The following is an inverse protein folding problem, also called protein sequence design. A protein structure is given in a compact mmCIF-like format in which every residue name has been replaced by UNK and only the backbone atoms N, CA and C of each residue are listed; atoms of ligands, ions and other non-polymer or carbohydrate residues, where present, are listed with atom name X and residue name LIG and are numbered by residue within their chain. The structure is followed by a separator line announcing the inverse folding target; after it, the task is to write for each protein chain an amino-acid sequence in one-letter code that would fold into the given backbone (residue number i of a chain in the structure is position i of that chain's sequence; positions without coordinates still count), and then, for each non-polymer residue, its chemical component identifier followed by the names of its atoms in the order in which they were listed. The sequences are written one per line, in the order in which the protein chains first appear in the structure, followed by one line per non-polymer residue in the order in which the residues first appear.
data_IF_511636637930
#
_entry.id   IF_511636637930
#
_cell.length_a   1.000
_cell.length_b   1.000
_cell.length_c   1.000
_cell.angle_alpha   90.00
_cell.angle_beta   90.00
_cell.angle_gamma   90.00
#
_symmetry.space_group_name_H-M   'P 1'
#
loop_
_entity.id
_entity.type
_entity.pdbx_description
1 polymer ?
#
# COMPACT_ATOMS: atom_id res chain seq x y z
N UNK A 1 30.13 10.70 -1.07
CA UNK A 1 29.40 10.81 -0.93
C UNK A 1 28.87 10.51 0.57
N UNK A 2 27.70 10.96 1.26
CA UNK A 2 27.16 11.40 2.80
C UNK A 2 26.85 9.94 3.21
N UNK A 3 27.16 9.25 4.32
CA UNK A 3 27.59 7.83 4.63
C UNK A 3 25.90 7.10 4.86
N UNK A 4 24.86 8.66 5.34
CA UNK A 4 23.62 8.72 5.61
C UNK A 4 22.55 8.66 4.58
N UNK A 5 22.62 8.35 3.27
CA UNK A 5 21.96 8.34 2.45
C UNK A 5 22.27 7.42 1.28
N UNK A 6 21.10 6.36 0.99
CA UNK A 6 21.28 5.48 0.15
C UNK A 6 22.28 5.64 -1.69
N UNK A 7 22.26 5.09 -1.66
CA UNK A 7 23.03 5.20 -2.73
C UNK A 7 22.16 5.70 -4.64
N UNK A 8 22.52 6.87 -4.95
CA UNK A 8 21.59 7.44 -6.25
C UNK A 8 22.09 5.82 -7.17
N UNK A 9 20.98 5.73 -7.89
CA UNK A 9 20.88 4.82 -9.14
C UNK A 9 20.11 5.67 -10.37
N UNK A 10 20.55 4.97 -11.59
CA UNK A 10 19.96 5.48 -12.81
C UNK A 10 18.47 5.80 -13.06
N UNK A 11 17.68 5.16 -11.92
CA UNK A 11 16.00 5.26 -12.14
C UNK A 11 15.48 5.19 -10.70
N UNK A 12 14.67 6.68 -10.77
CA UNK A 12 14.08 6.28 -9.11
C UNK A 12 13.50 4.67 -8.69
N UNK A 13 13.29 3.74 -9.64
CA UNK A 13 12.35 2.49 -9.24
C UNK A 13 11.25 2.13 -10.37
N UNK A 14 10.65 0.96 -9.14
CA UNK A 14 9.46 0.64 -10.03
C UNK A 14 8.22 0.50 -8.90
N UNK A 15 6.87 0.46 -9.36
CA UNK A 15 5.84 0.74 -8.38
C UNK A 15 5.25 -0.35 -8.92
N UNK A 16 4.41 -0.50 -8.20
CA UNK A 16 3.41 -2.31 -8.21
C UNK A 16 2.46 -1.50 -7.32
N UNK A 17 0.74 -1.00 -8.00
CA UNK A 17 -0.28 -0.70 -7.16
C UNK A 17 -1.12 -2.22 -7.30
N UNK A 18 -1.60 -2.74 -6.15
CA UNK A 18 -2.91 -3.61 -6.37
C UNK A 18 -3.99 -3.15 -5.56
N UNK A 19 -5.14 -2.84 -6.23
CA UNK A 19 -6.11 -2.01 -5.33
C UNK A 19 -7.52 -3.80 -6.50
N UNK A 20 -7.49 -3.60 -4.66
CA UNK A 20 -8.77 -4.60 -4.70
C UNK A 20 -9.99 -4.10 -3.94
N UNK A 21 -11.22 -4.09 -4.94
CA UNK A 21 -12.29 -3.40 -4.64
C UNK A 21 -13.83 -4.27 -4.79
N UNK A 22 -13.57 -5.57 -5.79
CA UNK A 22 -14.75 -6.38 -6.13
C UNK A 22 -14.16 -7.48 -5.33
N UNK A 23 -15.12 -7.84 -4.21
CA UNK A 23 -15.09 -9.09 -3.03
C UNK A 23 -16.39 -10.36 -3.55
N UNK A 24 -17.00 -10.05 -4.43
CA UNK A 24 -18.10 -11.05 -4.64
C UNK A 24 -17.65 -11.60 -6.32
N UNK A 25 -18.15 -12.85 -6.10
CA UNK A 25 -18.97 -13.79 -7.55
C UNK A 25 -20.28 -13.39 -7.71
N UNK A 26 -21.12 -13.22 -8.23
CA UNK A 26 -22.88 -14.14 -8.64
C UNK A 26 -22.37 -15.90 -8.50
N UNK A 27 -22.97 -16.31 -7.36
CA UNK A 27 -23.27 -17.68 -7.88
C UNK A 27 -24.00 -18.02 -8.89
N UNK A 28 -24.36 -19.00 -9.97
CA UNK A 28 -25.26 -19.41 -10.57
C UNK A 28 -26.18 -20.27 -10.23
N UNK A 29 -27.26 -19.60 -10.33
CA UNK A 29 -28.43 -20.15 -9.92
C UNK A 29 -29.39 -19.82 -8.96
N UNK A 30 -28.58 -18.79 -7.55
CA UNK A 30 -29.31 -18.39 -6.75
C UNK A 30 -30.16 -16.83 -7.34
N UNK A 31 -31.39 -17.43 -7.21
CA UNK A 31 -32.09 -16.12 -7.27
C UNK A 31 -32.17 -15.42 -5.65
N UNK A 32 -32.34 -15.69 -4.78
CA UNK A 32 -32.25 -15.17 -3.68
C UNK A 32 -31.03 -15.17 -2.16
N UNK A 33 -30.05 -14.92 -3.34
CA UNK A 33 -28.58 -14.47 -2.33
C UNK A 33 -28.28 -12.81 -1.36
N UNK A 34 -29.18 -13.06 -0.38
CA UNK A 34 -28.63 -12.35 0.54
C UNK A 34 -27.96 -11.58 0.93
N UNK A 35 -26.61 -12.29 1.15
CA UNK A 35 -25.58 -12.07 1.24
C UNK A 35 -24.80 -11.06 -0.10
N UNK A 36 -25.09 -11.08 -1.49
CA UNK A 36 -24.59 -10.78 -2.58
C UNK A 36 -25.29 -9.24 -2.67
N UNK A 37 -26.51 -8.77 -1.93
CA UNK A 37 -26.78 -7.04 -2.26
C UNK A 37 -25.72 -5.86 -1.88
N UNK A 38 -24.52 -6.09 -0.56
CA UNK A 38 -23.76 -4.93 -0.50
C UNK A 38 -22.58 -5.76 0.33
N UNK A 39 -21.36 -6.16 -0.68
CA UNK A 39 -20.21 -7.22 -0.61
C UNK A 39 -18.56 -6.25 -1.19
N UNK A 40 -18.85 -5.48 -1.92
CA UNK A 40 -17.86 -4.48 -2.41
C UNK A 40 -17.47 -3.60 -1.41
N UNK A 41 -16.25 -2.81 -1.42
CA UNK A 41 -15.56 -2.10 -0.94
C UNK A 41 -16.81 -1.07 -0.81
N UNK A 42 -16.93 -0.24 0.64
CA UNK A 42 -18.85 0.44 0.27
C UNK A 42 -17.86 2.26 -0.42
N UNK A 43 -16.66 1.80 -0.79
CA UNK A 43 -16.00 2.81 -1.38
C UNK A 43 -17.06 2.82 -3.00
N UNK A 44 -17.08 3.82 -3.43
CA UNK A 44 -17.21 4.53 -5.02
C UNK A 44 -16.23 3.79 -5.56
N UNK A 45 -16.19 2.78 -6.89
CA UNK A 45 -15.17 2.15 -7.00
C UNK A 45 -14.46 3.39 -7.95
N UNK A 46 -15.54 4.16 -9.00
CA UNK A 46 -15.04 5.26 -10.23
C UNK A 46 -14.42 6.43 -9.20
N UNK A 47 -15.04 6.76 -7.79
CA UNK A 47 -13.97 7.74 -6.97
C UNK A 47 -12.72 7.20 -6.72
N UNK A 48 -12.37 6.06 -6.28
CA UNK A 48 -11.13 5.35 -5.79
C UNK A 48 -10.21 5.21 -7.02
N UNK A 49 -10.97 5.00 -8.25
CA UNK A 49 -10.44 4.62 -9.30
C UNK A 49 -9.30 6.16 -10.08
N UNK A 50 -10.32 7.12 -9.81
CA UNK A 50 -9.85 8.66 -9.91
C UNK A 50 -8.84 9.13 -9.19
N UNK A 51 -8.30 8.36 -7.70
CA UNK A 51 -7.68 8.45 -6.43
C UNK A 51 -6.15 8.22 -7.37
N UNK A 52 -6.40 6.64 -7.43
CA UNK A 52 -5.71 5.21 -7.75
C UNK A 52 -4.55 6.47 -9.06
N UNK A 53 -5.67 7.05 -10.25
CA UNK A 53 -4.99 7.46 -11.11
C UNK A 53 -4.58 8.89 -10.77
N UNK A 54 -4.67 9.52 -10.12
CA UNK A 54 -3.99 10.86 -9.81
C UNK A 54 -2.28 9.94 -9.23
N UNK A 55 -2.61 8.88 -8.33
CA UNK A 55 -1.38 8.22 -7.90
C UNK A 55 -0.41 7.99 -8.65
N UNK A 56 -0.70 7.28 -9.61
CA UNK A 56 -0.04 6.83 -10.73
C UNK A 56 0.48 7.98 -11.66
N UNK A 57 -0.40 8.85 -12.08
CA UNK A 57 -0.01 10.07 -12.32
C UNK A 57 1.35 10.81 -11.99
N UNK A 58 1.26 11.04 -9.72
CA UNK A 58 2.37 11.38 -9.64
C UNK A 58 3.90 10.68 -10.21
N UNK A 59 3.82 9.25 -9.90
CA UNK A 59 4.61 8.74 -9.93
C UNK A 59 5.46 8.32 -11.31
N UNK A 60 4.54 8.20 -12.24
CA UNK A 60 5.26 8.76 -14.07
C UNK A 60 5.94 9.78 -13.85
N UNK A 61 5.44 11.15 -13.06
CA UNK A 61 6.28 12.46 -13.21
C UNK A 61 7.18 12.65 -12.83
N UNK A 62 7.44 11.70 -11.24
CA UNK A 62 8.46 11.51 -10.70
C UNK A 62 9.45 10.43 -11.20
N UNK A 63 9.22 10.02 -12.38
CA UNK A 63 10.08 8.62 -13.25
C UNK A 63 9.92 7.69 -13.16
N UNK A 64 8.98 7.08 -12.45
CA UNK A 64 8.69 5.67 -11.79
C UNK A 64 8.60 4.58 -12.97
N UNK A 65 8.74 3.78 -12.70
CA UNK A 65 8.34 2.89 -13.97
C UNK A 65 7.25 1.41 -13.28
N UNK A 66 6.58 1.11 -13.79
CA UNK A 66 5.36 -0.58 -13.97
C UNK A 66 6.86 -1.89 -13.18
N UNK A 67 5.89 -2.86 -12.97
CA UNK A 67 6.69 -3.81 -12.39
C UNK A 67 7.82 -4.35 -13.45
N UNK A 68 6.90 -4.10 -14.85
CA UNK A 68 7.95 -4.77 -15.98
C UNK A 68 8.77 -3.60 -17.12
N UNK A 69 8.67 -2.50 -16.57
CA UNK A 69 9.79 -1.73 -16.95
C UNK A 69 9.52 -0.70 -17.81
N UNK A 70 7.89 -0.67 -18.12
CA UNK A 70 7.99 0.39 -18.84
C UNK A 70 6.18 0.35 -19.88
N UNK A 71 5.92 -0.72 -19.41
CA UNK A 71 4.62 -1.04 -19.99
C UNK A 71 3.07 -0.20 -19.21
N UNK A 72 3.49 0.63 -18.52
CA UNK A 72 2.87 2.04 -18.00
C UNK A 72 1.03 0.99 -17.08
N UNK A 73 1.69 -0.37 -17.37
CA UNK A 73 0.55 -1.34 -15.96
C UNK A 73 0.93 -1.15 -14.15
N UNK A 74 0.96 0.06 -14.02
CA UNK A 74 0.95 0.33 -12.43
C UNK A 74 0.15 -0.49 -11.10
N UNK A 75 -0.95 -0.82 -12.07
CA UNK A 75 -2.27 -1.05 -11.24
C UNK A 75 -3.02 -2.50 -11.95
N UNK A 76 -3.21 -3.44 -10.36
CA UNK A 76 -3.21 -4.45 -10.40
C UNK A 76 -4.71 -4.84 -10.21
N UNK A 77 -6.10 -5.15 -10.41
CA UNK A 77 -7.17 -4.95 -9.92
C UNK A 77 -7.65 -6.41 -9.11
N UNK A 78 -8.42 -6.27 -8.20
CA UNK A 78 -8.60 -7.59 -7.55
C UNK A 78 -8.55 -9.11 -7.83
N UNK A 79 -7.14 -8.61 -6.55
CA UNK A 79 -6.31 -9.81 -6.91
C UNK A 79 -6.60 -10.92 -5.64
N UNK A 80 -6.58 -12.51 -6.01
CA UNK A 80 -6.38 -13.18 -4.68
C UNK A 80 -4.85 -13.29 -4.57
N UNK A 81 -5.03 -13.93 -3.19
CA UNK A 81 -3.72 -14.27 -2.55
C UNK A 81 -2.63 -15.10 -3.37
N UNK A 82 -3.29 -15.90 -3.98
CA UNK A 82 -2.18 -16.07 -4.72
C UNK A 82 -1.68 -15.40 -5.91
N UNK A 83 -2.04 -14.71 -6.88
CA UNK A 83 -1.90 -13.77 -7.74
C UNK A 83 -1.45 -12.39 -6.87
N UNK A 84 -1.40 -11.95 -5.64
CA UNK A 84 -0.22 -11.34 -5.31
C UNK A 84 0.47 -11.83 -4.82
N UNK A 85 0.97 -13.08 -4.53
CA UNK A 85 2.35 -13.47 -4.20
C UNK A 85 3.21 -13.93 -5.29
N UNK A 86 2.23 -13.97 -6.58
CA UNK A 86 2.88 -14.04 -8.36
C UNK A 86 3.30 -13.13 -8.62
N UNK A 87 2.56 -11.93 -7.85
CA UNK A 87 2.95 -10.60 -8.57
C UNK A 87 4.44 -10.30 -7.67
N UNK A 88 4.81 -10.67 -6.71
CA UNK A 88 5.89 -10.39 -5.83
C UNK A 88 6.71 -11.09 -6.36
N UNK A 89 6.27 -12.24 -6.36
CA UNK A 89 7.52 -13.00 -6.92
C UNK A 89 7.93 -12.54 -8.69
N UNK A 90 7.27 -12.16 -9.32
CA UNK A 90 7.69 -11.95 -10.47
C UNK A 90 8.36 -10.74 -10.38
N UNK A 91 7.96 -9.85 -9.83
CA UNK A 91 8.91 -8.52 -9.02
C UNK A 91 10.16 -9.32 -8.77
N UNK A 92 10.33 -10.37 -7.82
CA UNK A 92 11.78 -10.49 -7.11
C UNK A 92 12.92 -11.00 -8.22
N UNK A 93 12.06 -11.89 -9.05
CA UNK A 93 12.83 -11.90 -10.73
C UNK A 93 13.05 -10.61 -11.61
N UNK A 94 12.89 -9.79 -11.34
CA UNK A 94 13.51 -8.66 -12.63
C UNK A 94 14.52 -8.10 -12.31
N UNK A 95 15.06 -7.57 -12.60
CA UNK A 95 16.46 -6.80 -13.18
C UNK A 95 16.38 -5.21 -12.40
N UNK A 96 16.93 -5.22 -10.70
CA UNK A 96 16.88 -3.68 -10.38
C UNK A 96 18.04 -3.16 -10.17
N UNK A 97 19.03 -3.88 -10.84
CA UNK A 97 20.27 -3.04 -10.81
C UNK A 97 20.52 -1.64 -10.53
N UNK A 98 19.81 -1.09 -11.69
CA UNK A 98 19.79 0.56 -12.04
C UNK A 98 18.66 0.92 -11.28
N UNK A 99 17.76 0.65 -10.59
CA UNK A 99 16.86 1.12 -9.82
C UNK A 99 17.05 1.08 -8.36
N UNK A 100 16.52 2.87 -8.00
CA UNK A 100 16.94 2.82 -6.50
C UNK A 100 16.38 2.30 -5.32
N UNK A 101 14.89 2.56 -5.62
CA UNK A 101 13.96 1.77 -4.59
C UNK A 101 12.81 0.37 -5.57
N UNK A 102 11.51 0.30 -4.71
CA UNK A 102 10.97 -0.61 -5.09
C UNK A 102 9.53 0.09 -4.01
N UNK A 103 8.65 0.36 -4.99
CA UNK A 103 7.20 0.86 -4.01
C UNK A 103 5.81 -0.29 -4.45
N UNK A 104 5.47 -0.89 -2.83
CA UNK A 104 4.40 -1.19 -3.28
C UNK A 104 2.86 -0.89 -2.77
N UNK A 105 1.65 -0.52 -3.06
CA UNK A 105 0.78 0.44 -3.01
C UNK A 105 -0.25 -0.60 -2.76
N UNK A 106 -0.92 -1.29 -1.50
CA UNK A 106 -2.06 -1.79 -1.74
C UNK A 106 -3.23 -1.28 -1.12
N UNK A 107 -4.51 -1.16 -2.06
CA UNK A 107 -5.87 -1.16 -1.27
C UNK A 107 -6.35 -2.36 -1.35
N UNK A 108 -7.26 -2.21 0.01
CA UNK A 108 -7.71 -3.25 -0.06
C UNK A 108 -8.84 -3.28 1.42
N UNK A 109 -9.64 -4.54 1.68
CA UNK A 109 -9.73 -4.61 3.11
C UNK A 109 -8.55 -5.20 3.81
N UNK A 110 -8.60 -5.48 5.10
CA UNK A 110 -7.68 -6.40 5.78
C UNK A 110 -7.58 -5.43 7.45
N UNK A 111 -6.91 -5.54 8.53
CA UNK A 111 -6.61 -5.25 9.68
C UNK A 111 -5.20 -5.51 9.91
N UNK A 112 -4.55 -5.16 11.04
CA UNK A 112 -3.22 -5.46 11.85
C UNK A 112 -2.57 -5.85 10.78
N UNK A 113 -1.96 -5.54 9.49
CA UNK A 113 -1.08 -5.48 8.27
C UNK A 113 -1.45 -7.32 7.91
N UNK A 114 -2.97 -7.22 8.03
CA UNK A 114 -3.22 -8.31 7.09
C UNK A 114 -4.18 -8.17 6.28
N UNK A 115 -4.13 -8.61 5.18
CA UNK A 115 -4.75 -8.58 3.82
C UNK A 115 -5.97 -9.12 3.73
N UNK A 116 -6.91 -8.55 3.71
CA UNK A 116 -8.25 -9.73 2.97
C UNK A 116 -8.39 -9.57 1.30
N UNK A 117 -7.75 -10.62 0.42
CA UNK A 117 -7.87 -10.43 -0.81
C UNK A 117 -9.19 -10.88 -1.36
N UNK A 118 -9.23 -10.76 -2.41
CA UNK A 118 -10.17 -11.52 -3.32
C UNK A 118 -9.88 -12.87 -3.49
N UNK A 119 -11.63 -13.31 -3.14
CA UNK A 119 -12.03 -14.76 -3.25
C UNK A 119 -11.79 -15.54 -4.50
N UNK A 120 -11.24 -16.64 -4.51
CA UNK A 120 -11.55 -17.50 -5.46
C UNK A 120 -12.67 -18.18 -5.86
N UNK A 121 -13.04 -19.22 -4.59
CA UNK A 121 -14.23 -19.42 -4.50
C UNK A 121 -15.43 -18.57 -4.38
N UNK A 122 -16.59 -19.15 -5.81
CA UNK A 122 -18.07 -18.61 -5.09
C UNK A 122 -18.46 -18.55 -3.49
N UNK A 123 -18.12 -19.54 -2.56
CA UNK A 123 -19.03 -19.91 -1.80
C UNK A 123 -17.74 -18.56 -0.72
N UNK A 124 -16.82 -18.42 -0.80
CA UNK A 124 -15.62 -17.46 0.02
C UNK A 124 -16.35 -16.24 0.56
N UNK A 125 -16.56 -16.26 1.57
CA UNK A 125 -17.28 -15.23 2.17
C UNK A 125 -16.25 -14.15 2.29
N UNK A 126 -16.31 -12.85 2.35
CA UNK A 126 -15.83 -11.72 2.91
C UNK A 126 -16.00 -11.30 4.55
N UNK A 127 -17.08 -11.66 5.10
CA UNK A 127 -17.37 -11.17 6.62
C UNK A 127 -16.76 -12.39 7.43
N UNK A 128 -16.29 -13.55 7.03
CA UNK A 128 -15.40 -14.81 7.97
C UNK A 128 -14.49 -15.06 6.86
N UNK A 129 -13.99 -14.44 6.22
CA UNK A 129 -12.51 -14.48 5.12
C UNK A 129 -11.72 -15.69 5.37
N UNK A 130 -11.90 -16.98 4.46
CA UNK A 130 -11.29 -18.18 5.09
C UNK A 130 -9.74 -18.25 4.43
N UNK A 131 -8.95 -18.47 5.64
CA UNK A 131 -7.77 -18.62 5.55
C UNK A 131 -7.08 -18.46 4.00
N UNK A 132 -7.38 -18.51 2.50
CA UNK A 132 -6.96 -18.87 1.94
C UNK A 132 -7.00 -17.46 1.27
N UNK A 133 -7.92 -16.20 1.96
CA UNK A 133 -8.12 -15.34 1.33
C UNK A 133 -7.20 -13.97 2.36
N UNK A 134 -6.34 -14.65 3.52
CA UNK A 134 -6.00 -13.59 4.69
C UNK A 134 -4.47 -13.92 3.91
N UNK A 135 -3.97 -12.63 3.61
CA UNK A 135 -2.17 -12.38 3.87
C UNK A 135 -1.77 -11.52 4.09
N UNK A 136 -1.18 -12.07 5.18
CA UNK A 136 0.18 -11.38 6.37
C UNK A 136 0.74 -10.06 5.30
N UNK A 137 1.02 -8.99 5.42
CA UNK A 137 2.24 -8.43 4.94
C UNK A 137 3.38 -9.25 5.14
N UNK A 138 3.47 -9.39 6.05
CA UNK A 138 5.18 -10.75 5.89
C UNK A 138 5.43 -11.89 5.21
N UNK A 139 4.52 -12.15 4.39
CA UNK A 139 4.32 -12.95 3.58
C UNK A 139 4.40 -12.55 2.43
N UNK A 140 4.01 -11.36 1.79
CA UNK A 140 4.69 -10.88 0.37
C UNK A 140 5.72 -9.83 0.56
N UNK A 141 6.11 -9.06 1.97
CA UNK A 141 7.84 -9.36 2.11
C UNK A 141 8.46 -10.22 1.99
N UNK A 142 8.43 -11.15 2.74
CA UNK A 142 9.37 -12.13 2.61
C UNK A 142 9.50 -12.97 0.81
N UNK A 143 8.69 -12.41 -0.21
CA UNK A 143 9.25 -12.49 -1.38
C UNK A 143 10.34 -11.74 -2.21
N UNK A 144 10.74 -10.66 -1.61
CA UNK A 144 11.49 -9.58 -1.44
C UNK A 144 13.01 -9.54 -0.80
N UNK A 145 13.11 -10.57 0.35
CA UNK A 145 14.10 -11.02 1.19
C UNK A 145 15.09 -11.83 0.67
N UNK A 146 16.07 -10.84 1.09
CA UNK A 146 17.73 -11.81 0.91
C UNK A 146 17.97 -12.45 -0.53
N UNK A 147 18.31 -13.81 -0.59
CA UNK A 147 18.81 -14.45 -1.86
C UNK A 147 17.52 -14.31 -3.17
N UNK A 148 16.14 -13.86 -2.62
CA UNK A 148 14.94 -13.97 -3.29
C UNK A 148 14.84 -13.00 -4.36
N UNK A 149 15.48 -11.49 -4.08
CA UNK A 149 15.25 -11.01 -4.76
C UNK A 149 16.75 -9.67 -4.34
N UNK A 150 17.96 -10.66 -5.29
CA UNK A 150 19.21 -10.07 -4.77
C UNK A 150 19.28 -8.68 -5.73
N UNK A 151 18.44 -8.07 -6.69
CA UNK A 151 18.64 -6.78 -7.33
C UNK A 151 18.08 -5.67 -6.19
N UNK A 152 17.67 -6.29 -5.33
CA UNK A 152 16.61 -4.86 -4.15
C UNK A 152 18.00 -4.83 -2.82
N UNK A 153 18.60 -5.98 -3.07
CA UNK A 153 19.56 -5.75 -1.72
C UNK A 153 19.94 -4.28 -1.19
N UNK A 154 20.51 -3.84 -0.13
CA UNK A 154 20.67 -2.57 0.34
C UNK A 154 19.98 -1.50 -0.38
N UNK A 155 18.64 -1.79 -1.11
CA UNK A 155 17.72 -0.60 -1.12
C UNK A 155 16.64 -0.25 -0.87
N UNK A 156 16.06 0.48 -0.83
CA UNK A 156 14.74 0.90 0.24
C UNK A 156 13.29 0.08 -0.61
N UNK A 157 12.96 -0.57 0.22
CA UNK A 157 11.35 -0.95 0.24
C UNK A 157 10.21 -0.87 0.80
N UNK A 158 9.65 0.41 -0.14
CA UNK A 158 8.59 0.82 0.79
C UNK A 158 7.22 -0.09 0.54
N UNK A 159 6.52 -0.21 1.43
CA UNK A 159 5.08 -0.78 1.49
C UNK A 159 4.32 0.22 1.99
N UNK A 160 3.24 0.78 1.06
CA UNK A 160 2.09 1.95 1.67
C UNK A 160 0.99 0.76 1.66
N UNK A 161 0.00 0.73 2.34
CA UNK A 161 -1.04 0.23 2.48
C UNK A 161 -2.12 1.14 3.43
N UNK A 162 -3.58 0.49 2.64
CA UNK A 162 -4.81 1.25 2.71
C UNK A 162 -5.80 -0.09 3.27
N UNK A 163 -6.15 -0.19 4.61
CA UNK A 163 -6.77 -1.69 4.61
C UNK A 163 -7.88 -1.22 5.45
N UNK A 164 -9.01 -1.58 4.62
CA UNK A 164 -10.17 -1.57 5.08
C UNK A 164 -11.10 -2.21 6.58
N UNK A 165 -11.71 -1.84 7.37
CA UNK A 165 -12.42 -3.31 8.33
C UNK A 165 -13.74 -3.51 7.53
N UNK A 166 -13.65 -5.19 7.31
CA UNK A 166 -14.37 -5.63 6.66
C UNK A 166 -15.97 -5.59 7.30
N UNK A 167 -16.76 -5.33 6.69
CA UNK A 167 -18.36 -4.81 7.36
C UNK A 167 -18.62 -5.92 8.17
N UNK A 168 -19.24 -5.09 9.72
CA UNK A 168 -19.36 -6.23 10.26
C UNK A 168 -18.67 -6.50 11.63
N UNK A 169 -17.23 -6.30 11.11
CA UNK A 169 -16.16 -6.23 12.18
C UNK A 169 -16.36 -5.63 13.76
N UNK A 170 -17.48 -4.47 13.35
CA UNK A 170 -17.97 -3.57 14.43
C UNK A 170 -17.99 -4.42 16.08
N UNK A 171 -17.12 -4.26 16.93
CA UNK A 171 -17.23 -4.69 18.61
C UNK A 171 -17.88 -3.29 18.72
N UNK A 172 -19.17 -2.96 19.17
CA UNK A 172 -19.45 -1.53 19.75
C UNK A 172 -19.07 -1.33 21.06
N UNK A 173 -18.45 -0.35 20.81
CA UNK A 173 -17.77 0.27 21.93
C UNK A 173 -17.60 -0.01 23.64
N UNK A 174 -16.65 -1.34 23.00
CA UNK A 174 -15.79 -1.91 24.38
C UNK A 174 -14.04 -1.68 24.66
N UNK A 175 -13.58 -0.48 25.29
CA UNK A 175 -12.43 -0.81 26.05
C UNK A 175 -12.02 -2.47 25.74
N UNK A 176 -11.93 -3.62 24.94
CA UNK A 176 -11.20 -4.46 25.04
C UNK A 176 -9.65 -3.98 24.77
N UNK A 177 -8.90 -4.24 26.04
CA UNK A 177 -7.69 -4.48 26.62
C UNK A 177 -7.00 -4.09 24.77
N UNK A 178 -6.48 -3.66 24.31
CA UNK A 178 -4.86 -3.56 23.52
C UNK A 178 -5.05 -4.93 23.21
N UNK A 179 -4.81 -6.25 22.41
CA UNK A 179 -4.80 -7.08 22.39
C UNK A 179 -3.25 -6.90 22.33
N UNK A 180 -2.32 -7.73 23.61
CA UNK A 180 -1.31 -7.30 23.96
C UNK A 180 -0.44 -7.20 22.98
N UNK A 181 -0.21 -5.87 22.23
CA UNK A 181 0.65 -5.73 20.47
C UNK A 181 1.21 -7.14 20.08
N UNK A 182 0.14 -7.74 19.57
CA UNK A 182 0.74 -9.12 19.02
C UNK A 182 1.89 -8.68 18.18
N UNK A 183 3.06 -9.46 19.11
CA UNK A 183 4.44 -8.75 18.45
C UNK A 183 4.34 -9.20 17.36
N UNK A 184 3.61 -8.98 15.90
CA UNK A 184 4.80 -9.06 14.84
C UNK A 184 6.29 -9.00 14.84
N UNK A 185 6.61 -10.06 15.03
CA UNK A 185 8.51 -10.07 15.36
C UNK A 185 8.81 -8.82 13.98
N UNK A 186 9.25 -8.22 14.58
CA UNK A 186 10.04 -6.86 13.82
C UNK A 186 10.84 -7.28 12.55
N UNK A 187 10.27 -7.39 11.11
CA UNK A 187 11.08 -8.34 10.33
C UNK A 187 12.35 -7.71 10.42
N UNK A 188 13.23 -9.13 10.54
CA UNK A 188 14.38 -9.03 10.59
C UNK A 188 15.75 -8.14 9.33
N UNK A 189 15.33 -7.75 8.29
CA UNK A 189 15.82 -7.88 7.21
C UNK A 189 15.84 -6.50 7.08
N UNK A 190 16.47 -5.73 6.66
CA UNK A 190 16.80 -4.05 6.60
C UNK A 190 16.12 -3.44 5.16
N UNK A 191 16.23 -2.24 4.90
CA UNK A 191 15.96 -1.62 4.01
C UNK A 191 14.36 -1.86 3.74
N UNK A 192 13.28 -1.88 4.47
CA UNK A 192 11.77 -2.37 4.50
C UNK A 192 11.52 -0.79 4.91
N UNK A 193 10.67 -0.40 4.46
CA UNK A 193 9.59 0.58 5.13
C UNK A 193 8.17 0.34 5.15
N UNK A 194 7.07 0.27 5.81
CA UNK A 194 6.05 -0.06 5.79
C UNK A 194 5.10 1.18 6.71
N UNK A 195 4.19 1.58 5.65
CA UNK A 195 3.24 2.90 6.37
C UNK A 195 1.87 2.20 5.92
N UNK A 196 1.26 2.14 7.06
CA UNK A 196 -0.24 1.33 7.20
C UNK A 196 -1.35 2.51 7.88
N UNK A 197 -2.40 2.68 6.90
CA UNK A 197 -3.32 3.23 7.47
C UNK A 197 -4.57 2.41 7.32
N UNK A 198 -5.24 1.96 8.61
CA UNK A 198 -6.47 0.90 9.06
C UNK A 198 -7.54 1.65 8.98
N UNK A 199 -8.55 1.86 8.44
CA UNK A 199 -9.56 2.21 8.40
C UNK A 199 -11.24 1.75 8.64
N UNK A 200 -11.27 2.58 10.02
CA UNK A 200 -12.89 1.83 10.30
C UNK A 200 -13.99 2.73 9.70
N UNK A 201 -13.69 3.20 8.58
CA UNK A 201 -14.80 3.99 7.86
C UNK A 201 -14.93 3.96 6.46
N UNK A 202 -16.19 3.19 6.20
CA UNK A 202 -16.52 2.72 5.31
C UNK A 202 -16.79 3.60 4.43
N UNK A 203 -16.77 5.08 4.17
CA UNK A 203 -16.80 5.52 3.23
C UNK A 203 -15.81 6.48 2.24
N UNK A 204 -14.22 6.51 3.00
CA UNK A 204 -13.85 8.34 2.70
C UNK A 204 -12.49 7.00 2.71
N UNK A 205 -11.69 7.99 1.34
CA UNK A 205 -10.28 7.82 0.47
C UNK A 205 -9.27 8.36 1.54
N UNK A 206 -8.86 8.13 3.00
CA UNK A 206 -8.07 9.62 3.94
C UNK A 206 -6.58 9.08 3.52
N UNK A 207 -6.59 7.75 3.71
CA UNK A 207 -5.58 7.45 3.20
C UNK A 207 -4.47 7.75 1.92
N UNK A 208 -5.12 7.23 0.92
CA UNK A 208 -4.43 7.48 -0.71
C UNK A 208 -4.54 9.43 -1.02
N UNK A 209 -5.89 9.61 -0.64
CA UNK A 209 -5.83 11.17 -0.73
C UNK A 209 -4.51 11.64 -0.28
N UNK A 210 -4.63 11.56 1.50
CA UNK A 210 -3.08 11.91 2.30
C UNK A 210 -2.04 11.74 1.52
N UNK A 211 -1.31 10.61 1.31
CA UNK A 211 -0.72 10.24 -0.08
C UNK A 211 -0.34 10.91 -0.93
N UNK A 212 -1.12 10.91 -1.87
CA UNK A 212 -1.32 11.91 -3.36
C UNK A 212 -0.92 13.31 -2.65
N UNK A 213 -1.53 14.20 -1.74
CA UNK A 213 -1.76 15.43 -1.35
C UNK A 213 0.09 15.65 -0.67
N UNK A 214 0.75 14.60 0.06
CA UNK A 214 1.95 14.68 0.18
C UNK A 214 2.87 14.21 -0.50
N UNK A 215 2.62 13.53 -1.41
CA UNK A 215 4.15 13.10 -2.67
C UNK A 215 3.86 14.38 -3.43
N UNK A 216 2.78 15.03 -3.59
CA UNK A 216 2.72 16.27 -3.89
C UNK A 216 3.11 17.88 -3.79
N UNK A 217 3.40 17.87 -2.69
CA UNK A 217 3.84 19.21 -1.86
C UNK A 217 5.15 19.22 -1.30
N UNK A 218 5.17 17.45 -1.31
CA UNK A 218 6.93 17.57 -0.39
C UNK A 218 7.78 16.99 -1.40
N UNK A 219 6.95 16.01 -2.46
CA UNK A 219 8.02 14.99 -3.24
C UNK A 219 7.73 16.31 -4.59
N UNK A 220 6.89 16.02 -5.23
CA UNK A 220 7.02 16.29 -6.91
C UNK A 220 7.09 17.95 -6.90
N UNK A 221 6.21 18.48 -6.35
CA UNK A 221 6.64 20.19 -6.27
C UNK A 221 7.97 20.61 -6.79
N UNK A 222 8.94 20.31 -5.43
CA UNK A 222 10.31 20.53 -5.63
C UNK A 222 11.03 20.40 -6.60
N UNK A 223 10.63 19.18 -7.11
CA UNK A 223 11.25 18.63 -8.27
C UNK A 223 10.77 19.24 -9.78
N UNK A 224 10.15 19.77 -9.73
CA UNK A 224 9.12 20.84 -10.77
C UNK A 224 9.83 21.94 -10.65
N UNK A 225 10.03 22.86 -9.64
CA UNK A 225 10.99 24.54 -9.61
C UNK A 225 12.09 24.53 -10.10
N UNK A 226 12.49 25.84 -10.66
CA UNK A 226 13.76 26.20 -11.10
C UNK A 226 14.24 27.41 -9.81
N UNK A 227 15.61 27.30 -9.24
CA UNK A 227 15.92 25.61 -9.29
C UNK A 227 15.45 24.41 -8.79
N UNK A 228 15.80 23.59 -9.29
CA UNK A 228 15.25 22.17 -8.90
C UNK A 228 15.35 21.55 -7.52
N UNK A 229 13.98 22.14 -6.31
CA UNK A 229 14.53 22.01 -4.99
C UNK A 229 14.60 20.13 -4.27
N UNK A 230 14.94 20.47 -3.42
CA UNK A 230 15.46 18.70 -2.58
C UNK A 230 14.19 18.10 -1.92
N UNK A 231 13.39 17.00 -2.68
CA UNK A 231 12.52 16.11 -1.97
C UNK A 231 12.29 16.37 -0.46
N UNK A 232 11.27 16.20 -0.01
CA UNK A 232 11.13 15.83 1.40
C UNK A 232 12.03 14.08 1.78
N UNK A 233 12.76 14.14 3.19
CA UNK A 233 12.89 12.46 3.42
C UNK A 233 11.71 12.18 3.66
N UNK A 234 11.82 10.75 3.25
CA UNK A 234 10.69 9.90 3.34
C UNK A 234 9.85 9.76 4.61
N UNK A 235 11.25 9.50 5.87
CA UNK A 235 10.12 9.07 6.82
C UNK A 235 9.26 10.57 7.83
N UNK A 236 10.28 12.12 7.31
CA UNK A 236 9.34 13.29 7.77
C UNK A 236 7.95 13.43 6.80
N UNK A 237 8.28 12.55 5.70
CA UNK A 237 7.18 12.82 4.46
C UNK A 237 5.90 12.72 5.43
N UNK A 238 6.29 10.83 5.66
CA UNK A 238 5.12 9.90 6.52
C UNK A 238 4.59 11.24 7.28
N UNK A 239 5.32 11.31 8.08
CA UNK A 239 4.81 12.45 9.81
C UNK A 239 3.96 13.08 9.08
N UNK A 240 4.28 14.29 7.49
CA UNK A 240 3.16 14.76 7.07
C UNK A 240 2.30 14.45 6.30
N UNK A 241 2.11 13.74 5.68
CA UNK A 241 1.52 12.66 5.36
C UNK A 241 0.17 11.89 6.94
N UNK A 242 0.67 11.80 7.55
CA UNK A 242 -0.33 11.23 9.05
C UNK A 242 -1.14 12.51 9.81
N UNK A 243 -0.60 13.67 9.17
CA UNK A 243 -1.24 14.87 9.62
C UNK A 243 -2.16 15.66 8.83
N UNK A 244 -1.91 15.37 7.47
CA UNK A 244 -2.70 15.68 6.28
C UNK A 244 -4.02 14.43 6.37
N UNK A 245 -4.03 13.27 6.63
CA UNK A 245 -4.81 12.02 6.96
C UNK A 245 -5.72 12.89 8.13
N UNK A 246 -4.74 13.31 9.44
CA UNK A 246 -5.41 13.59 10.84
C UNK A 246 -6.41 14.32 10.04
N UNK A 247 -5.76 15.89 10.08
CA UNK A 247 -6.76 16.68 9.36
C UNK A 247 -7.90 16.63 8.47
N UNK A 248 -8.44 15.60 7.70
CA UNK A 248 -9.52 15.38 6.94
C UNK A 248 -10.39 14.23 7.79
N UNK A 249 -9.83 13.83 8.95
CA UNK A 249 -11.31 13.37 9.99
C UNK A 249 -11.54 14.08 11.18
N UNK A 250 -10.46 14.53 11.63
CA UNK A 250 -11.15 15.51 12.57
C UNK A 250 -12.11 16.30 12.18
N UNK A 251 -12.31 17.45 11.19
CA UNK A 251 -13.49 17.56 10.25
C UNK A 251 -14.40 17.01 10.66
N UNK A 252 -14.27 15.65 10.25
CA UNK A 252 -15.69 14.43 10.14
C UNK A 252 -15.93 13.84 11.34
N UNK A 253 -15.27 14.53 12.57
CA UNK A 253 -15.88 13.85 13.84
C UNK A 253 -15.76 12.53 14.01
N UNK A 254 -14.57 11.47 13.57
CA UNK A 254 -15.10 10.18 14.12
C UNK A 254 -13.52 9.44 14.52
N UNK A 255 -14.09 8.57 15.12
CA UNK A 255 -12.66 7.59 15.43
C UNK A 255 -12.22 6.97 14.91
N UNK A 256 -10.47 7.02 14.85
CA UNK A 256 -9.97 6.33 14.08
C UNK A 256 -8.28 5.80 14.51
N UNK A 257 -7.87 4.55 13.87
CA UNK A 257 -7.13 4.18 14.51
C UNK A 257 -5.76 4.96 13.57
N UNK A 258 -4.66 5.65 14.16
CA UNK A 258 -3.90 6.52 13.20
C UNK A 258 -2.93 5.80 12.21
N UNK A 259 -2.14 6.08 11.37
CA UNK A 259 -1.47 5.27 10.64
C UNK A 259 -0.13 4.75 11.23
N UNK A 260 0.10 3.79 10.88
CA UNK A 260 0.92 3.24 11.78
C UNK A 260 2.19 3.15 10.76
N UNK A 261 3.69 3.35 10.87
CA UNK A 261 4.83 3.44 10.52
C UNK A 261 6.09 2.26 10.95
N UNK A 262 6.15 1.27 10.37
CA UNK A 262 7.39 0.48 10.60
C UNK A 262 8.48 0.70 10.03
N UNK A 263 9.63 0.96 9.92
CA UNK A 263 10.64 1.27 9.51
C UNK A 263 12.35 0.44 10.01
N UNK A 264 12.47 -0.08 9.55
CA UNK A 264 14.08 -0.81 9.04
C UNK A 264 15.06 -0.20 8.27
N UNK A 265 14.74 0.62 7.59
CA UNK A 265 15.64 1.73 6.75
C UNK A 265 16.86 1.83 7.34
N UNK A 266 18.07 1.78 6.65
CA UNK A 266 19.50 1.88 7.15
C UNK A 266 20.26 3.43 6.87
N UNK A 267 19.21 3.98 6.35
CA UNK A 267 19.86 5.32 5.82
C UNK A 267 18.34 6.22 5.14
N UNK A 268 18.90 7.27 5.03
CA UNK A 268 17.70 8.12 4.89
C UNK A 268 17.40 7.67 3.59
N UNK A 269 15.74 8.20 2.84
CA UNK A 269 15.43 8.00 1.40
C UNK A 269 14.79 9.29 0.76
N UNK A 270 14.99 9.65 -0.01
CA UNK A 270 15.00 11.21 -1.10
C UNK A 270 14.28 10.15 -2.63
N UNK A 271 12.87 10.22 -2.43
CA UNK A 271 12.27 9.87 -4.08
C UNK A 271 12.69 11.30 -4.70
N UNK A 272 13.65 11.48 -5.46
CA UNK A 272 13.86 12.16 -6.84
C UNK A 272 14.12 11.83 -8.04
N UNK A 273 13.14 12.64 -8.66
CA UNK A 273 13.95 12.23 -10.23
C UNK A 273 14.77 11.83 -10.87
N UNK A 274 15.40 10.83 -11.13
CA UNK A 274 17.02 10.95 -11.68
C UNK A 274 16.86 11.87 -12.91
N UNK A 275 17.96 12.26 -13.69
CA UNK A 275 18.57 13.50 -14.54
C UNK A 275 18.56 12.46 -15.42
#
# INVERSE_FOLDING_TARGET
MSKLRYTKMDRIGRVLIVNNQVYHKPHAGSLDCKECEKTTRPQDIAKEDGEVNKLVKIFEDLGFKDIDGGTNKFVYKDQSKTQMIELLEKVAKQDFSQDYCFICVILSYGKDGVITCVPMNENDSVKNPPVGMQLPLAELQNCLKGEKCKGLLAKPKIFMLQLDHVPGDRKDGGSEALPAARQVKIPREADFLTYTCDMNNLTHYYGISAWIEGLEKYVLKPQKEEPKGEPMEIQRLLTRMTNIFKSKYETAKMTVEYPCVTSLLTKQVFLTKTT
#
